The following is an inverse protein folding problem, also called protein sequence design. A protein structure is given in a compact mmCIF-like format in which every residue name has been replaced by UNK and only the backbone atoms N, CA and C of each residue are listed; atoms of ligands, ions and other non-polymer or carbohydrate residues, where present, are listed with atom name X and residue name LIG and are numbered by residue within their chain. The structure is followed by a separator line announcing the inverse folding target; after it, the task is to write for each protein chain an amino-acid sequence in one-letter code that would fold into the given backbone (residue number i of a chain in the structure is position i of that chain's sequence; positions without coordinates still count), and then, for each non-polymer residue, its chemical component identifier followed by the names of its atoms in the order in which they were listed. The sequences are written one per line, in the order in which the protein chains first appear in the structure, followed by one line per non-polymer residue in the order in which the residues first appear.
data_IF_149079696712
#
_entry.id   IF_149079696712
#
_cell.length_a   1.000
_cell.length_b   1.000
_cell.length_c   1.000
_cell.angle_alpha   90.00
_cell.angle_beta   90.00
_cell.angle_gamma   90.00
#
_symmetry.space_group_name_H-M   'P 1'
#
loop_
_entity.id
_entity.type
_entity.pdbx_description
1 polymer ?
#
# COMPACT_ATOMS: atom_id res chain seq x y z
N UNK A 1 -0.23 4.00 -5.01
CA UNK A 1 0.09 5.34 -3.92
C UNK A 1 -1.32 5.02 -3.51
N UNK A 2 -1.71 5.92 -2.22
CA UNK A 2 -2.44 5.64 -1.24
C UNK A 2 -2.69 6.93 -0.52
N UNK A 3 -3.46 8.10 -0.67
CA UNK A 3 -2.95 9.04 -0.39
C UNK A 3 -4.32 9.40 1.22
N UNK A 4 -5.50 9.65 0.75
CA UNK A 4 -6.60 9.58 2.19
C UNK A 4 -7.29 8.25 1.94
N UNK A 5 -7.03 7.12 1.43
CA UNK A 5 -7.38 5.82 1.71
C UNK A 5 -8.68 5.45 1.58
N UNK A 6 -9.31 6.80 1.21
CA UNK A 6 -11.31 6.67 0.70
C UNK A 6 -11.49 5.67 -0.25
N UNK A 7 -10.58 5.62 -1.62
CA UNK A 7 -11.04 4.58 -2.42
C UNK A 7 -10.39 3.24 -2.53
N UNK A 8 -9.52 3.33 -1.43
CA UNK A 8 -9.35 1.50 -1.17
C UNK A 8 -10.41 1.08 -0.53
N UNK A 9 -10.87 1.97 0.50
CA UNK A 9 -11.95 1.58 1.70
C UNK A 9 -13.31 0.99 0.77
N UNK A 10 -13.94 2.23 -0.13
CA UNK A 10 -14.92 1.73 -0.91
C UNK A 10 -14.57 0.31 -1.78
N UNK A 11 -13.76 0.28 -2.02
CA UNK A 11 -13.34 -0.88 -3.21
C UNK A 11 -13.33 -2.12 -2.18
N UNK A 12 -12.73 -2.36 -0.82
CA UNK A 12 -12.62 -3.16 0.02
C UNK A 12 -14.68 -3.32 0.55
N UNK A 13 -15.22 -2.29 0.92
CA UNK A 13 -16.31 -2.80 1.53
C UNK A 13 -17.34 -2.98 -0.01
N UNK A 14 -17.12 -2.81 -1.25
CA UNK A 14 -17.60 -3.32 -2.49
C UNK A 14 -17.37 -4.85 -2.26
N UNK A 15 -15.61 -5.52 -2.19
CA UNK A 15 -15.25 -6.86 -2.62
C UNK A 15 -16.04 -7.36 -1.57
N UNK A 16 -16.14 -6.96 -0.05
CA UNK A 16 -16.84 -7.83 1.05
C UNK A 16 -17.83 -7.86 0.45
N UNK A 17 -19.40 -6.81 0.00
CA UNK A 17 -20.54 -6.88 -0.08
C UNK A 17 -20.69 -8.13 -1.40
N UNK A 18 -19.63 -7.76 -2.24
CA UNK A 18 -19.42 -9.04 -3.37
C UNK A 18 -19.01 -10.90 -3.01
N UNK A 19 -19.13 -10.61 -1.52
CA UNK A 19 -18.87 -11.68 -1.40
C UNK A 19 -17.47 -12.31 -0.72
N UNK A 20 -16.51 -11.47 -1.04
CA UNK A 20 -15.04 -11.73 -0.92
C UNK A 20 -14.99 -12.24 0.43
N UNK A 21 -14.15 -13.66 0.82
CA UNK A 21 -13.95 -13.91 2.42
C UNK A 21 -12.81 -13.23 3.60
N UNK A 22 -12.06 -12.24 2.45
CA UNK A 22 -11.19 -11.50 3.37
C UNK A 22 -10.50 -10.55 2.03
N UNK A 23 -9.62 -9.20 2.03
CA UNK A 23 -9.29 -7.89 1.62
C UNK A 23 -8.20 -7.84 2.58
N UNK A 24 -7.29 -7.68 1.81
CA UNK A 24 -5.86 -7.18 1.79
C UNK A 24 -5.12 -6.29 1.12
N UNK A 25 -4.90 -4.86 1.37
CA UNK A 25 -4.14 -3.88 0.87
C UNK A 25 -2.77 -3.94 0.63
N UNK A 26 -2.00 -3.81 -0.77
CA UNK A 26 -0.56 -3.29 -0.75
C UNK A 26 -0.70 -2.41 -1.96
N UNK A 27 0.61 -1.29 -1.59
CA UNK A 27 0.44 -0.21 -1.88
C UNK A 27 2.02 0.22 -2.18
N UNK A 28 2.54 0.60 -3.27
CA UNK A 28 4.06 0.90 -3.26
C UNK A 28 4.36 2.41 -2.40
N UNK A 29 3.55 3.38 -2.71
CA UNK A 29 3.73 4.51 -1.69
C UNK A 29 2.73 4.84 -0.43
N UNK A 30 2.84 4.46 0.70
CA UNK A 30 1.61 4.69 1.62
C UNK A 30 1.86 6.08 2.01
N UNK A 31 1.45 6.77 1.37
CA UNK A 31 1.26 8.51 1.88
C UNK A 31 0.53 8.70 3.29
N UNK A 32 -0.95 7.68 2.91
CA UNK A 32 -1.77 7.97 3.94
C UNK A 32 -1.60 9.10 4.90
N UNK A 33 -2.14 10.21 4.34
CA UNK A 33 -2.40 11.26 5.42
C UNK A 33 -3.58 11.14 6.43
N UNK A 34 -3.83 12.11 7.27
CA UNK A 34 -4.97 11.84 8.18
C UNK A 34 -5.08 10.21 8.73
N UNK A 35 -6.59 10.32 8.72
CA UNK A 35 -7.30 9.36 8.91
C UNK A 35 -7.22 8.21 8.29
N UNK A 36 -6.57 7.97 6.93
CA UNK A 36 -6.50 7.33 5.77
C UNK A 36 -6.41 5.70 6.28
N UNK A 37 -5.36 5.34 7.21
CA UNK A 37 -5.06 3.96 7.93
C UNK A 37 -6.98 3.54 8.21
N UNK A 38 -6.90 4.23 9.55
CA UNK A 38 -8.13 3.88 10.32
C UNK A 38 -9.49 3.45 9.40
N UNK A 39 -9.65 4.65 8.26
CA UNK A 39 -10.79 4.07 7.19
C UNK A 39 -10.20 3.13 6.28
N UNK A 40 -9.59 2.53 6.06
CA UNK A 40 -9.02 1.61 5.50
C UNK A 40 -9.33 0.24 6.01
N UNK A 41 -8.48 0.32 7.58
CA UNK A 41 -9.36 -0.85 8.43
C UNK A 41 -10.83 -0.39 8.72
N UNK A 42 -11.39 0.20 9.17
CA UNK A 42 -12.78 0.48 9.12
C UNK A 42 -13.48 -0.29 7.86
N UNK A 43 -13.38 -0.23 6.66
CA UNK A 43 -13.71 -0.97 5.82
C UNK A 43 -13.67 -2.20 5.52
N UNK A 44 -13.01 -3.47 6.96
CA UNK A 44 -12.92 -4.73 6.43
C UNK A 44 -11.73 -5.23 6.08
N UNK A 45 -10.23 -4.27 5.84
CA UNK A 45 -9.47 -4.52 5.44
C UNK A 45 -8.41 -5.02 6.42
N UNK A 46 -7.91 -6.41 6.71
CA UNK A 46 -7.22 -6.89 7.03
C UNK A 46 -5.46 -6.63 7.11
N UNK A 47 -5.12 -6.72 6.40
CA UNK A 47 -3.09 -6.31 6.07
C UNK A 47 -3.23 -5.63 4.98
N UNK A 48 -2.24 -4.40 5.47
CA UNK A 48 -2.23 -3.63 5.04
C UNK A 48 -0.40 -3.18 4.87
N UNK A 49 -0.06 -3.46 3.32
CA UNK A 49 1.28 -3.61 3.48
C UNK A 49 1.80 -2.61 2.16
N UNK A 50 2.99 -1.80 2.69
CA UNK A 50 3.44 -1.24 1.55
C UNK A 50 5.15 -1.48 1.39
N UNK A 51 6.03 -0.63 0.29
CA UNK A 51 6.83 -0.09 0.08
C UNK A 51 7.76 0.94 1.15
N UNK A 52 9.30 0.58 1.16
CA UNK A 52 9.97 1.31 2.15
C UNK A 52 10.16 2.75 1.06
N UNK A 53 9.48 3.03 0.18
CA UNK A 53 10.23 4.39 -0.58
C UNK A 53 9.13 5.58 -0.08
N UNK A 54 8.13 5.50 0.97
CA UNK A 54 7.64 6.34 2.16
C UNK A 54 7.71 5.96 3.60
N UNK A 55 8.55 6.33 4.36
CA UNK A 55 8.71 5.64 5.87
C UNK A 55 7.35 5.70 6.70
N UNK A 56 6.52 4.60 7.12
CA UNK A 56 5.82 4.54 7.03
C UNK A 56 5.69 3.19 8.04
N UNK A 57 4.93 2.79 8.82
CA UNK A 57 4.90 1.48 10.32
C UNK A 57 4.19 0.33 9.24
N UNK A 58 3.38 0.04 7.82
CA UNK A 58 3.12 -0.75 7.17
C UNK A 58 4.45 -1.05 6.20
N UNK A 59 5.58 -0.90 6.13
CA UNK A 59 6.40 -1.57 5.20
C UNK A 59 6.67 -2.41 5.53
N UNK A 60 6.27 -3.14 4.32
CA UNK A 60 7.16 -4.91 4.90
C UNK A 60 7.64 -5.01 3.44
N UNK A 61 8.08 -4.04 2.29
CA UNK A 61 9.04 -4.80 0.96
C UNK A 61 9.92 -3.31 1.06
N UNK A 62 11.18 -3.60 1.19
CA UNK A 62 12.45 -2.90 0.64
C UNK A 62 12.63 -2.57 -0.59
N UNK A 63 12.85 -1.35 -0.93
CA UNK A 63 12.98 -1.24 -2.43
C UNK A 63 14.67 -0.64 -2.85
N UNK A 64 15.07 -0.30 -1.98
CA UNK A 64 16.58 -0.67 -2.28
C UNK A 64 17.71 -1.43 -2.83
N UNK A 65 17.60 -2.95 -2.79
CA UNK A 65 18.21 -3.71 -3.75
C UNK A 65 17.57 -3.54 -5.12
N UNK A 66 16.42 -3.01 -5.43
CA UNK A 66 15.87 -2.83 -7.22
C UNK A 66 16.66 -1.70 -7.22
N UNK A 67 16.48 -0.37 -6.62
CA UNK A 67 16.90 0.73 -6.88
C UNK A 67 18.59 0.80 -7.04
N UNK A 68 19.25 -0.04 -6.94
CA UNK A 68 20.41 -0.78 -6.76
C UNK A 68 20.61 -1.52 -8.08
N UNK A 69 19.38 -1.99 -8.07
CA UNK A 69 20.17 -3.07 -9.71
C UNK A 69 20.04 -1.78 -10.84
N UNK A 70 18.88 -1.37 -10.76
CA UNK A 70 18.15 -0.44 -11.39
C UNK A 70 19.51 1.06 -11.87
N UNK A 71 20.18 1.17 -11.07
CA UNK A 71 21.17 2.26 -11.08
C UNK A 71 22.53 1.41 -11.88
N UNK A 72 22.99 0.27 -11.24
CA UNK A 72 23.99 -0.35 -11.94
C UNK A 72 23.55 -0.58 -13.43
N UNK A 73 22.20 -0.35 -14.17
CA UNK A 73 22.04 -0.21 -15.51
C UNK A 73 22.01 0.73 -16.60
N UNK A 74 21.92 1.68 -15.95
CA UNK A 74 22.17 3.74 -16.21
C UNK A 74 23.43 3.86 -16.04
N UNK A 75 24.42 3.40 -14.92
CA UNK A 75 25.88 3.69 -14.57
C UNK A 75 26.76 3.25 -15.22
N UNK A 76 26.69 1.68 -16.24
CA UNK A 76 26.91 0.99 -17.01
C UNK A 76 27.02 1.62 -18.60
N UNK A 77 26.61 2.41 -18.54
CA UNK A 77 26.67 3.04 -19.99
C UNK A 77 27.45 4.18 -19.86
#
# INVERSE_FOLDING_TARGET
MASSGRTLARAAERLHAAGAASVDVAVTHALFAGDALEVIRAAGVGEVWSTDCIAHPSNAVQIAPMLAEALRAVLVD
#
